data_IF_822311874370
#
_entry.id   IF_822311874370
#
_cell.length_a   1.000
_cell.length_b   1.000
_cell.length_c   1.000
_cell.angle_alpha   90.00
_cell.angle_beta   90.00
_cell.angle_gamma   90.00
#
_symmetry.space_group_name_H-M   'P 1'
#
loop_
_entity.id
_entity.type
_entity.pdbx_description
1 polymer ?
#
# COMPACT_ATOMS: atom_id res chain seq x y z
N UNK A 1 5.52 6.59 -11.65
CA UNK A 1 5.53 5.56 -10.52
C UNK A 1 5.55 4.30 -11.01
N UNK A 2 6.89 3.78 -11.23
CA UNK A 2 6.97 2.59 -11.63
C UNK A 2 6.06 1.44 -10.96
N UNK A 3 6.61 0.21 -11.46
CA UNK A 3 5.67 -0.99 -10.83
C UNK A 3 6.38 -1.53 -9.69
N UNK A 4 7.84 -1.48 -9.52
CA UNK A 4 9.03 -1.58 -8.15
C UNK A 4 8.74 -0.54 -7.60
N UNK A 5 8.02 0.72 -7.69
CA UNK A 5 8.11 1.55 -6.46
C UNK A 5 6.77 1.28 -5.58
N UNK A 6 5.41 0.79 -6.69
CA UNK A 6 4.38 0.82 -6.62
C UNK A 6 4.43 -1.04 -4.82
N UNK A 7 5.49 -1.59 -5.62
CA UNK A 7 5.48 -2.97 -4.83
C UNK A 7 6.62 -2.71 -3.47
N UNK A 8 7.45 -1.31 -3.82
CA UNK A 8 8.17 -0.93 -2.70
C UNK A 8 7.56 -0.76 -1.57
N UNK A 9 6.79 0.52 -2.28
CA UNK A 9 5.65 1.15 -1.10
C UNK A 9 4.43 0.30 -0.27
N UNK A 10 3.97 -0.83 -0.94
CA UNK A 10 3.43 -2.13 -0.97
C UNK A 10 4.34 -3.12 0.30
N UNK A 11 5.23 -3.51 0.18
CA UNK A 11 5.67 -4.68 0.59
C UNK A 11 6.59 -3.62 2.29
N UNK A 12 7.12 -2.33 1.83
CA UNK A 12 7.26 -1.60 3.27
C UNK A 12 6.37 -1.05 4.15
N UNK A 13 5.13 -1.12 3.68
CA UNK A 13 3.87 -0.86 4.59
C UNK A 13 3.81 -2.50 5.43
N UNK A 14 3.47 -3.78 4.78
CA UNK A 14 3.54 -4.68 5.28
C UNK A 14 4.57 -5.13 6.17
N UNK A 15 5.37 -4.98 6.04
CA UNK A 15 6.58 -5.64 6.96
C UNK A 15 6.62 -4.50 8.36
N UNK A 16 6.55 -3.48 7.87
CA UNK A 16 6.60 -2.48 8.98
C UNK A 16 5.12 -2.94 10.08
N UNK A 17 4.11 -2.99 9.55
CA UNK A 17 2.87 -3.64 10.35
C UNK A 17 3.12 -5.10 10.93
N UNK A 18 3.92 -5.95 10.16
CA UNK A 18 4.30 -7.08 10.70
C UNK A 18 5.54 -6.84 12.07
N UNK A 19 6.49 -5.90 11.68
CA UNK A 19 7.41 -5.47 12.66
C UNK A 19 6.61 -4.87 14.26
N UNK A 20 5.71 -4.27 14.03
CA UNK A 20 4.64 -3.67 14.94
C UNK A 20 4.40 -4.94 15.54
N UNK A 21 3.72 -6.28 15.19
CA UNK A 21 3.27 -7.37 16.04
C UNK A 21 3.97 -8.19 15.92
N UNK A 22 5.21 -7.95 15.59
CA UNK A 22 6.60 -9.35 16.44
C UNK A 22 6.77 -9.04 18.27
N UNK A 23 6.98 -10.56 18.43
CA UNK A 23 6.90 -10.24 19.90
C UNK A 23 8.28 -10.50 20.40
N UNK A 24 9.32 -11.14 19.32
CA UNK A 24 10.72 -11.35 19.60
C UNK A 24 11.55 -10.16 19.38
N UNK A 25 11.14 -8.91 18.49
CA UNK A 25 11.63 -7.90 17.97
C UNK A 25 12.78 -7.94 16.72
N UNK A 26 12.68 -9.25 16.76
CA UNK A 26 13.61 -9.57 15.29
C UNK A 26 13.19 -9.08 13.80
N UNK A 27 13.13 -7.89 13.49
CA UNK A 27 12.97 -7.21 12.30
C UNK A 27 13.75 -7.87 11.12
N UNK A 28 14.50 -8.14 11.25
CA UNK A 28 15.01 -9.32 10.14
C UNK A 28 14.54 -10.57 9.53
N UNK A 29 14.18 -11.30 10.71
CA UNK A 29 13.51 -12.58 10.37
C UNK A 29 12.01 -11.86 9.92
N UNK A 30 11.06 -11.17 10.66
CA UNK A 30 10.23 -10.56 10.09
C UNK A 30 10.05 -10.26 8.42
N UNK A 31 11.20 -9.36 7.87
CA UNK A 31 11.33 -9.19 6.87
C UNK A 31 11.34 -10.32 5.80
N UNK A 32 12.16 -11.77 5.80
CA UNK A 32 12.89 -12.67 5.07
C UNK A 32 11.70 -13.37 5.33
N UNK A 33 10.54 -14.25 6.17
CA UNK A 33 9.20 -14.31 6.47
C UNK A 33 8.40 -13.57 5.26
N UNK A 34 8.62 -12.31 5.47
CA UNK A 34 7.48 -11.74 4.13
C UNK A 34 8.00 -11.76 2.76
N UNK A 35 9.57 -11.95 2.61
CA UNK A 35 9.55 -11.84 0.90
C UNK A 35 9.44 -13.12 1.18
N UNK A 36 10.13 -14.69 1.27
CA UNK A 36 9.69 -15.46 1.62
C UNK A 36 8.25 -15.96 0.76
N UNK A 37 7.38 -15.72 1.71
CA UNK A 37 6.14 -15.96 1.89
C UNK A 37 5.07 -15.24 0.60
N UNK A 38 5.88 -13.62 0.15
CA UNK A 38 5.47 -13.33 -0.80
C UNK A 38 5.91 -13.73 -2.19
N UNK A 39 6.94 -14.72 -2.30
CA UNK A 39 7.90 -15.16 -3.35
C UNK A 39 7.19 -16.58 -3.77
N UNK A 40 6.84 -17.36 -2.78
CA UNK A 40 5.85 -18.69 -2.62
C UNK A 40 4.66 -18.52 -3.11
N UNK A 41 3.73 -16.83 -2.51
CA UNK A 41 2.56 -17.16 -3.22
C UNK A 41 1.79 -17.16 -1.65
N UNK A 42 1.99 -17.52 -0.43
CA UNK A 42 1.22 -18.30 0.50
C UNK A 42 0.73 -16.57 0.82
N UNK A 43 1.21 -15.66 0.72
CA UNK A 43 0.61 -13.99 0.63
C UNK A 43 0.46 -13.81 -0.19
N UNK A 44 -0.61 -12.47 -0.50
CA UNK A 44 -1.26 -11.98 -1.60
C UNK A 44 -0.68 -9.87 -0.84
N UNK A 45 0.85 -9.98 -1.21
CA UNK A 45 1.32 -8.81 -1.14
C UNK A 45 -0.01 -7.16 -0.50
N UNK A 46 -0.81 -6.79 -2.00
CA UNK A 46 -2.01 -6.03 -2.14
C UNK A 46 -3.03 -6.56 -1.00
N UNK A 47 -3.64 -7.47 -1.39
CA UNK A 47 -4.35 -8.10 -0.45
C UNK A 47 -4.27 -7.68 1.43
N UNK A 48 -2.94 -8.39 1.72
CA UNK A 48 -2.52 -7.78 2.90
C UNK A 48 -1.95 -6.30 3.75
N UNK A 49 -1.81 -5.83 2.71
CA UNK A 49 -1.53 -4.22 2.33
C UNK A 49 -3.19 -3.28 3.04
N UNK A 50 -4.31 -4.00 1.97
CA UNK A 50 -5.92 -3.42 2.37
C UNK A 50 -6.46 -4.10 3.85
N UNK A 51 -5.92 -5.43 3.61
CA UNK A 51 -6.35 -5.81 5.57
C UNK A 51 -5.41 -4.76 6.18
N UNK A 52 -4.40 -5.03 6.39
CA UNK A 52 -3.57 -3.91 7.70
C UNK A 52 -4.40 -2.59 7.44
N UNK A 53 -4.64 -1.86 6.25
CA UNK A 53 -5.24 -0.58 5.85
C UNK A 53 -7.19 -0.65 7.04
N UNK A 54 -7.51 -1.68 6.43
CA UNK A 54 -8.79 -2.06 7.15
C UNK A 54 -9.43 -2.73 8.04
N UNK A 55 -8.15 -3.14 8.62
CA UNK A 55 -8.33 -3.93 10.09
C UNK A 55 -8.73 -5.32 9.46
N UNK A 56 -8.06 -5.87 8.89
CA UNK A 56 -8.58 -7.06 8.58
C UNK A 56 -9.45 -7.54 7.98
N UNK A 57 -10.09 -6.04 7.23
CA UNK A 57 -11.07 -6.17 5.87
C UNK A 57 -10.29 -5.07 5.14
N UNK A 58 -10.24 -6.69 3.67
CA UNK A 58 -9.73 -5.64 2.67
C UNK A 58 -10.73 -4.37 1.55
N UNK A 59 -12.21 -4.61 2.17
CA UNK A 59 -12.80 -3.61 1.19
C UNK A 59 -12.73 -2.48 2.12
N UNK A 60 -12.82 -2.48 3.56
CA UNK A 60 -12.77 -1.48 4.43
C UNK A 60 -10.99 -0.56 4.26
N UNK A 61 -10.34 -1.79 4.18
CA UNK A 61 -8.93 -0.98 3.40
C UNK A 61 -9.19 -0.34 1.99
N UNK A 62 -9.37 -0.61 1.06
CA UNK A 62 -9.71 -0.23 -0.42
C UNK A 62 -10.61 1.39 0.18
N UNK A 63 -11.65 1.92 0.52
CA UNK A 63 -11.97 2.66 1.07
C UNK A 63 -11.19 3.94 1.86
N UNK A 64 -10.54 3.40 2.44
CA UNK A 64 -9.16 4.41 3.43
C UNK A 64 -8.59 4.22 2.69
N UNK A 65 -8.24 3.70 1.80
CA UNK A 65 -6.29 4.25 0.86
C UNK A 65 -7.14 5.16 -0.04
N UNK A 66 -7.91 5.09 -0.59
CA UNK A 66 -8.53 6.03 -1.61
C UNK A 66 -8.77 7.63 -0.77
N UNK A 67 -9.90 7.63 0.84
CA UNK A 67 -9.64 8.40 1.08
C UNK A 67 -8.06 9.56 1.64
N UNK A 68 -7.20 8.83 1.97
CA UNK A 68 -5.88 9.12 2.06
C UNK A 68 -5.21 9.75 1.16
N UNK A 69 -5.33 9.05 -0.16
CA UNK A 69 -4.78 9.56 -1.56
C UNK A 69 -5.62 10.92 -2.26
N UNK A 70 -6.47 11.17 -1.52
CA UNK A 70 -7.77 11.97 -1.96
C UNK A 70 -7.46 13.61 -0.87
N UNK A 71 -6.58 12.50 0.57
CA UNK A 71 -6.57 13.54 1.79
C UNK A 71 -5.57 15.22 1.27
N UNK A 72 -5.89 16.27 0.63
CA UNK A 72 -5.01 17.60 0.72
C UNK A 72 -4.56 18.14 2.22
N UNK A 73 -3.58 18.02 2.67
CA UNK A 73 -2.73 19.19 3.09
C UNK A 73 -2.05 20.20 3.12
N UNK A 74 -1.99 21.24 4.07
CA UNK A 74 -0.87 22.39 3.48
C UNK A 74 0.32 21.73 3.30
N UNK A 75 1.12 20.50 3.54
CA UNK A 75 2.19 20.22 3.33
C UNK A 75 2.34 19.58 1.34
N UNK A 76 1.02 19.00 1.30
CA UNK A 76 1.05 18.51 -0.34
C UNK A 76 0.68 19.98 -1.17
N UNK A 77 -0.32 20.87 -0.84
CA UNK A 77 -0.78 21.79 -1.52
C UNK A 77 0.75 22.70 -1.37
N UNK A 78 1.37 22.97 -0.55
CA UNK A 78 2.71 23.62 -0.94
C UNK A 78 4.18 22.79 -2.35
N UNK A 79 3.73 21.48 -1.91
CA UNK A 79 4.84 20.83 -2.65
C UNK A 79 4.14 20.26 -3.94
N UNK A 80 3.48 20.31 -4.25
CA UNK A 80 2.31 20.47 -5.76
C UNK A 80 1.85 21.79 -6.36
N UNK A 81 2.91 22.88 -5.68
CA UNK A 81 2.08 24.18 -6.48
C UNK A 81 2.73 24.23 -7.66
N UNK A 82 3.88 23.45 -8.30
CA UNK A 82 4.64 23.59 -9.72
C UNK A 82 4.37 22.24 -10.36
N UNK A 83 3.62 21.09 -9.75
CA UNK A 83 3.18 20.44 -10.41
C UNK A 83 1.19 19.70 -10.76
N UNK A 84 1.65 19.41 -12.28
CA UNK A 84 0.62 19.25 -12.82
C UNK A 84 -0.67 18.56 -11.79
N UNK A 85 -1.51 18.72 -11.63
CA UNK A 85 -2.95 18.37 -11.04
C UNK A 85 -3.59 17.14 -11.99
N UNK A 86 -3.32 17.09 -13.29
CA UNK A 86 -3.92 16.21 -13.99
C UNK A 86 -2.61 14.38 -13.92
N UNK A 87 -1.79 14.37 -13.84
CA UNK A 87 -0.37 13.93 -13.39
C UNK A 87 -0.39 13.48 -11.70
N UNK A 88 -0.94 14.11 -10.95
CA UNK A 88 -1.08 13.65 -9.70
C UNK A 88 -2.57 12.67 -9.50
N UNK A 89 -4.11 13.09 -10.03
CA UNK A 89 -4.65 12.29 -10.67
C UNK A 89 -3.97 10.54 -11.23
N UNK A 90 -3.59 10.77 -12.45
CA UNK A 90 -3.11 9.58 -12.81
C UNK A 90 -2.22 8.75 -12.40
N UNK A 91 -1.29 9.24 -11.60
CA UNK A 91 -0.95 8.81 -10.37
C UNK A 91 -1.06 8.35 -8.93
N UNK A 92 -2.35 8.98 -8.56
CA UNK A 92 -3.01 7.63 -7.80
C UNK A 92 -3.85 6.76 -8.39
N UNK A 93 -4.63 7.12 -9.18
CA UNK A 93 -5.72 6.77 -10.27
C UNK A 93 -5.15 5.25 -10.60
N UNK A 94 -3.87 5.44 -10.74
CA UNK A 94 -2.79 3.88 -11.03
C UNK A 94 -2.28 3.59 -10.34
N UNK A 95 -2.19 4.04 -9.38
CA UNK A 95 -1.28 2.90 -8.31
C UNK A 95 -2.88 2.32 -7.35
N UNK A 96 -3.86 2.86 -6.78
CA UNK A 96 -5.75 2.44 -7.01
C UNK A 96 -5.86 1.26 -7.80
N UNK A 97 -5.95 1.09 -9.46
CA UNK A 97 -5.70 -0.07 -10.06
C UNK A 97 -5.24 -0.95 -9.99
N UNK A 98 -3.24 -0.44 -9.76
CA UNK A 98 -2.42 -1.65 -9.55
C UNK A 98 -3.10 -2.46 -8.26
N UNK A 99 -3.19 -1.83 -6.93
CA UNK A 99 -3.91 -2.79 -6.08
C UNK A 99 -5.12 -3.35 -5.94
N UNK A 100 -5.90 -2.40 -6.59
CA UNK A 100 -7.14 -3.72 -7.57
C UNK A 100 -6.94 -4.34 -8.04
N UNK A 101 -6.37 -4.59 -8.74
CA UNK A 101 -5.93 -5.61 -10.07
C UNK A 101 -5.07 -6.88 -9.10
N UNK A 102 -4.25 -6.49 -8.37
CA UNK A 102 -3.53 -7.42 -7.52
C UNK A 102 -4.24 -8.26 -6.32
N UNK A 103 -5.16 -7.38 -5.95
CA UNK A 103 -5.65 -7.93 -4.57
C UNK A 103 -6.58 -8.56 -4.92
N UNK A 104 -7.53 -8.47 -6.22
CA UNK A 104 -8.94 -8.96 -6.24
C UNK A 104 -10.35 -8.16 -5.47
N UNK A 105 -9.58 -6.98 -5.30
CA UNK A 105 -10.06 -5.70 -4.09
C UNK A 105 -10.92 -4.86 -5.42
N UNK A 106 -12.28 -4.84 -6.04
CA UNK A 106 -12.88 -3.98 -6.84
C UNK A 106 -12.47 -1.99 -5.98
N UNK A 107 -12.20 -1.19 -6.88
CA UNK A 107 -11.34 0.20 -6.77
C UNK A 107 -13.06 0.74 -5.92
N UNK A 108 -14.52 0.22 -6.44
CA UNK A 108 -15.84 0.58 -5.92
C UNK A 108 -16.44 2.36 -6.39
#
# INVERSE_FOLDING_TARGET
MDIDDKKSDISAYNIYNRMLNSKDGDIWNTMVEYNENASDGTINESKEFLERLGNGDAEKGMKKLKKQLNKTSIGTDIISKDVDEEKIKETKDDFLKHVSNESGVDIG
#
